data_IF_667517695329
#
_entry.id   IF_667517695329
#
_cell.length_a   1.000
_cell.length_b   1.000
_cell.length_c   1.000
_cell.angle_alpha   90.00
_cell.angle_beta   90.00
_cell.angle_gamma   90.00
#
_symmetry.space_group_name_H-M   'P 1'
#
loop_
_entity.id
_entity.type
_entity.pdbx_description
1 polymer ?
#
# COMPACT_ATOMS: atom_id res chain seq x y z
N UNK A 1 -15.89 -36.40 5.60
CA UNK A 1 -14.56 -37.60 6.01
C UNK A 1 -13.82 -37.32 6.95
N UNK A 2 -13.94 -37.66 8.37
CA UNK A 2 -12.54 -37.71 8.62
C UNK A 2 -11.48 -37.94 8.36
N UNK A 3 -10.29 -37.22 8.31
CA UNK A 3 -9.49 -37.68 8.12
C UNK A 3 -8.41 -39.06 8.74
N UNK A 4 -8.62 -39.79 8.56
CA UNK A 4 -7.99 -40.96 9.81
C UNK A 4 -6.06 -40.42 9.85
N UNK A 5 -5.99 -39.80 10.58
CA UNK A 5 -4.62 -39.13 11.78
C UNK A 5 -3.56 -40.59 11.36
N UNK A 6 -2.98 -40.58 10.85
CA UNK A 6 -1.30 -41.31 11.24
C UNK A 6 -0.57 -40.75 12.57
N UNK A 7 0.20 -41.71 12.90
CA UNK A 7 0.32 -41.44 14.46
C UNK A 7 1.64 -40.37 14.10
N UNK A 8 1.82 -39.89 15.31
CA UNK A 8 2.23 -38.34 15.75
C UNK A 8 3.82 -38.29 15.26
N UNK A 9 4.06 -37.96 14.06
CA UNK A 9 5.21 -37.59 13.60
C UNK A 9 5.86 -36.48 14.38
N UNK A 10 6.64 -36.63 15.03
CA UNK A 10 7.27 -35.48 15.61
C UNK A 10 7.58 -34.32 15.05
N UNK A 11 6.97 -32.97 14.97
CA UNK A 11 7.29 -31.76 14.36
C UNK A 11 8.72 -31.48 13.90
N UNK A 12 8.50 -31.02 12.40
CA UNK A 12 9.51 -31.11 12.41
C UNK A 12 10.42 -29.88 13.35
N UNK A 13 12.00 -30.00 13.04
CA UNK A 13 13.24 -28.87 13.84
C UNK A 13 14.12 -29.08 12.87
N UNK A 14 14.69 -27.46 13.60
CA UNK A 14 15.87 -26.85 13.13
C UNK A 14 17.15 -27.16 14.14
N UNK A 15 17.97 -27.33 14.07
CA UNK A 15 18.78 -27.84 14.19
C UNK A 15 20.20 -26.40 14.92
N UNK A 16 20.66 -25.82 15.22
CA UNK A 16 21.42 -24.32 15.83
C UNK A 16 22.71 -24.98 16.27
N UNK A 17 23.78 -25.25 15.62
CA UNK A 17 25.29 -25.76 16.17
C UNK A 17 26.09 -24.24 16.97
N UNK A 18 26.46 -23.94 18.12
CA UNK A 18 27.23 -22.84 18.04
C UNK A 18 28.08 -23.02 19.68
N UNK A 19 28.82 -22.36 19.71
CA UNK A 19 29.89 -22.83 20.55
C UNK A 19 29.25 -23.39 22.18
N UNK A 20 28.67 -23.05 22.78
CA UNK A 20 27.64 -23.35 23.70
C UNK A 20 26.82 -24.79 23.60
N UNK A 21 27.05 -25.53 22.33
CA UNK A 21 26.36 -26.46 22.03
C UNK A 21 25.18 -26.58 20.86
N UNK A 22 24.30 -27.10 21.08
CA UNK A 22 23.03 -26.88 20.30
C UNK A 22 21.53 -27.02 20.73
N UNK A 23 20.81 -25.75 20.15
CA UNK A 23 19.54 -25.47 20.45
C UNK A 23 18.48 -26.19 19.26
N UNK A 24 17.43 -26.18 19.72
CA UNK A 24 16.61 -27.09 18.61
C UNK A 24 15.28 -25.39 18.36
N UNK A 25 14.71 -25.62 17.30
CA UNK A 25 13.52 -24.62 16.88
C UNK A 25 12.94 -25.29 15.82
N UNK A 26 11.27 -25.45 16.18
CA UNK A 26 10.19 -26.11 15.60
C UNK A 26 10.15 -25.54 13.99
N UNK A 27 9.75 -25.79 13.06
CA UNK A 27 9.71 -25.26 12.22
C UNK A 27 7.99 -25.40 11.57
N UNK A 28 7.55 -23.80 11.64
CA UNK A 28 6.19 -23.68 11.65
C UNK A 28 5.81 -23.92 10.07
N UNK A 29 5.04 -24.60 9.31
CA UNK A 29 4.78 -24.98 8.17
C UNK A 29 3.59 -23.92 7.32
N UNK A 30 4.13 -23.37 6.44
CA UNK A 30 3.16 -22.46 5.39
C UNK A 30 2.34 -22.99 4.41
N UNK A 31 1.03 -22.59 4.48
CA UNK A 31 -0.20 -23.07 2.94
C UNK A 31 0.66 -23.09 2.00
N UNK A 32 1.73 -21.88 1.55
CA UNK A 32 2.16 -21.81 0.59
C UNK A 32 2.90 -21.05 0.60
N UNK A 33 4.36 -20.84 -0.13
CA UNK A 33 5.65 -20.30 0.10
C UNK A 33 6.54 -20.81 1.08
N UNK A 34 7.70 -20.26 1.69
CA UNK A 34 8.65 -20.70 2.77
C UNK A 34 8.11 -20.87 3.94
N UNK A 35 8.52 -22.45 4.65
CA UNK A 35 8.24 -22.14 6.34
C UNK A 35 9.39 -21.58 7.15
N UNK A 36 8.70 -21.08 8.00
CA UNK A 36 9.42 -20.57 9.30
C UNK A 36 9.90 -21.17 10.30
N UNK A 37 11.19 -20.46 10.49
CA UNK A 37 11.81 -21.21 11.79
C UNK A 37 11.49 -20.57 12.98
N UNK A 38 10.84 -21.13 14.22
CA UNK A 38 10.32 -20.50 15.16
C UNK A 38 11.08 -20.29 16.43
N UNK A 39 12.32 -19.16 15.87
CA UNK A 39 13.31 -18.25 16.99
C UNK A 39 12.73 -17.93 18.21
N UNK A 40 11.67 -17.82 18.64
CA UNK A 40 10.88 -16.99 19.94
C UNK A 40 11.76 -17.57 21.51
N UNK A 41 12.24 -18.76 21.50
CA UNK A 41 13.54 -19.34 22.42
C UNK A 41 15.14 -19.16 22.11
N UNK A 42 14.89 -18.65 20.80
CA UNK A 42 16.44 -18.18 20.39
C UNK A 42 17.71 -17.98 22.11
N UNK A 43 17.26 -16.51 21.95
CA UNK A 43 18.10 -15.88 23.08
C UNK A 43 17.96 -16.57 24.71
N UNK A 44 17.20 -17.46 25.04
CA UNK A 44 16.65 -18.46 26.12
C UNK A 44 17.86 -19.74 25.75
N UNK A 45 17.27 -20.01 24.73
CA UNK A 45 18.05 -21.22 24.60
C UNK A 45 19.97 -21.22 24.31
N UNK A 46 20.18 -19.86 23.50
CA UNK A 46 21.15 -19.75 23.18
C UNK A 46 22.77 -19.04 23.70
N UNK A 47 22.09 -17.75 24.66
CA UNK A 47 22.57 -16.62 24.71
C UNK A 47 22.52 -15.47 23.50
N UNK A 48 22.12 -15.64 22.59
CA UNK A 48 22.56 -14.99 21.53
C UNK A 48 21.30 -14.36 20.48
N UNK A 49 21.15 -13.03 20.07
CA UNK A 49 20.29 -12.47 19.20
C UNK A 49 20.93 -12.64 17.75
N UNK A 50 19.68 -12.44 16.36
CA UNK A 50 19.88 -12.58 15.43
C UNK A 50 19.84 -11.23 15.26
N UNK A 51 20.68 -10.83 13.98
CA UNK A 51 20.63 -9.67 13.16
C UNK A 51 20.26 -9.70 11.77
N UNK A 52 19.28 -9.42 11.34
CA UNK A 52 18.78 -9.39 10.12
C UNK A 52 18.26 -7.74 9.36
N UNK A 53 19.33 -7.34 8.94
CA UNK A 53 18.87 -5.63 8.72
C UNK A 53 17.65 -6.20 7.41
N UNK A 54 16.86 -4.75 7.58
CA UNK A 54 15.51 -4.63 7.22
C UNK A 54 15.03 -6.05 7.15
N UNK A 55 14.81 -6.55 7.88
CA UNK A 55 14.07 -8.11 7.69
C UNK A 55 14.08 -9.07 7.06
N UNK A 56 14.58 -8.85 6.03
CA UNK A 56 14.63 -9.93 4.87
C UNK A 56 14.54 -10.80 4.75
N UNK A 57 14.91 -11.77 5.89
CA UNK A 57 15.34 -13.32 6.31
C UNK A 57 14.15 -13.36 7.98
N UNK A 58 13.21 -12.50 8.00
CA UNK A 58 12.51 -12.24 9.08
C UNK A 58 11.06 -12.49 8.70
N UNK A 59 9.91 -13.72 8.77
CA UNK A 59 8.70 -13.64 8.95
C UNK A 59 8.09 -12.89 10.26
N UNK A 60 7.85 -11.60 10.15
CA UNK A 60 7.55 -10.50 11.34
C UNK A 60 6.51 -11.60 12.15
N UNK A 61 5.02 -11.68 10.93
CA UNK A 61 4.03 -12.58 11.51
C UNK A 61 3.66 -13.68 10.88
N UNK A 62 2.78 -14.29 11.80
CA UNK A 62 1.32 -15.23 10.67
C UNK A 62 0.51 -14.71 9.96
N UNK A 63 0.19 -14.28 9.04
CA UNK A 63 -1.29 -13.82 8.34
C UNK A 63 -1.72 -14.59 7.00
N UNK A 64 -3.20 -14.80 7.21
CA UNK A 64 -4.18 -15.38 6.25
C UNK A 64 -4.92 -14.08 4.97
N UNK A 65 -3.99 -12.67 4.82
CA UNK A 65 -4.65 -11.99 3.96
C UNK A 65 -4.36 -12.17 2.61
N UNK A 66 -3.05 -11.59 2.64
CA UNK A 66 -2.21 -12.00 1.47
C UNK A 66 -1.51 -12.55 0.96
N UNK A 67 -1.25 -13.45 0.23
CA UNK A 67 -0.01 -14.65 -0.31
C UNK A 67 0.91 -13.71 -1.85
N UNK A 68 1.81 -13.68 -1.71
CA UNK A 68 3.17 -13.05 -2.77
C UNK A 68 3.80 -14.41 -2.82
N UNK A 69 4.33 -14.71 -3.75
CA UNK A 69 5.01 -15.53 -4.66
C UNK A 69 6.00 -14.91 -5.91
N UNK A 70 6.76 -14.08 -5.36
CA UNK A 70 7.68 -13.29 -6.57
C UNK A 70 7.82 -14.03 -7.85
N UNK A 71 8.35 -15.33 -7.45
CA UNK A 71 8.88 -15.77 -8.90
C UNK A 71 8.01 -16.45 -10.25
N UNK A 72 6.79 -16.64 -9.38
CA UNK A 72 6.07 -17.04 -9.94
C UNK A 72 5.32 -15.89 -10.09
N UNK A 73 5.16 -15.03 -10.14
CA UNK A 73 4.40 -13.73 -10.47
C UNK A 73 2.98 -13.69 -9.94
N UNK A 74 2.72 -14.40 -8.72
CA UNK A 74 1.30 -14.75 -7.72
C UNK A 74 0.97 -13.32 -6.65
N UNK A 75 -0.07 -12.66 -7.30
CA UNK A 75 -0.63 -12.12 -5.85
C UNK A 75 -1.94 -12.87 -5.80
N UNK A 76 -2.59 -13.41 -4.29
CA UNK A 76 -3.91 -13.41 -3.99
C UNK A 76 -4.44 -12.91 -2.70
N UNK A 77 -5.45 -11.88 -2.74
CA UNK A 77 -6.28 -11.93 -1.76
C UNK A 77 -6.96 -13.12 -1.57
N UNK A 78 -6.67 -13.58 0.24
CA UNK A 78 -7.74 -14.61 0.49
C UNK A 78 -7.67 -15.82 -0.37
N UNK A 79 -6.78 -15.93 -1.18
CA UNK A 79 -6.43 -17.35 -1.70
C UNK A 79 -6.81 -17.16 -3.29
N UNK A 80 -7.67 -15.88 -3.54
CA UNK A 80 -8.52 -15.60 -4.97
C UNK A 80 -7.37 -14.66 -5.87
N UNK A 81 -7.06 -15.24 -6.51
CA UNK A 81 -6.20 -14.82 -7.65
C UNK A 81 -6.29 -13.18 -8.21
N UNK A 82 -5.22 -11.85 -8.25
CA UNK A 82 -5.93 -10.44 -8.39
C UNK A 82 -6.40 -10.55 -9.43
N UNK A 83 -6.04 -11.36 -10.40
CA UNK A 83 -6.39 -11.09 -12.18
C UNK A 83 -7.87 -11.54 -12.06
N UNK A 84 -8.70 -12.63 -11.22
CA UNK A 84 -10.40 -12.58 -11.18
C UNK A 84 -10.96 -11.59 -10.35
N UNK A 85 -10.43 -10.84 -8.95
CA UNK A 85 -10.98 -9.85 -8.47
C UNK A 85 -10.98 -8.61 -8.90
N UNK A 86 -9.73 -8.40 -9.72
CA UNK A 86 -9.57 -7.01 -10.12
C UNK A 86 -10.74 -6.59 -11.89
N UNK A 87 -11.06 -8.07 -12.03
CA UNK A 87 -11.90 -8.38 -13.48
C UNK A 87 -13.43 -8.30 -12.67
N UNK A 88 -13.81 -9.00 -11.22
CA UNK A 88 -15.21 -9.26 -11.44
C UNK A 88 -15.65 -8.79 -10.25
N UNK A 89 -14.66 -8.05 -9.40
CA UNK A 89 -15.37 -7.12 -8.05
C UNK A 89 -15.05 -6.04 -7.76
N UNK A 90 -16.05 -4.86 -7.22
CA UNK A 90 -15.44 -3.76 -6.70
C UNK A 90 -15.12 -3.48 -5.62
N UNK A 91 -14.36 -2.48 -5.35
CA UNK A 91 -13.48 -2.02 -4.46
C UNK A 91 -13.63 -2.19 -3.22
N UNK A 92 -15.10 -1.82 -2.92
CA UNK A 92 -15.66 -2.43 -1.77
C UNK A 92 -16.11 -3.89 -1.61
N UNK A 93 -16.43 -4.74 -2.13
CA UNK A 93 -16.59 -6.37 -2.16
C UNK A 93 -15.04 -6.53 -1.96
N UNK A 94 -13.73 -6.00 -2.65
CA UNK A 94 -12.90 -6.54 -2.41
C UNK A 94 -12.18 -5.99 -0.97
N UNK A 95 -12.20 -4.32 -0.03
CA UNK A 95 -12.24 -4.16 0.82
C UNK A 95 -12.82 -5.35 1.77
N UNK A 96 -13.91 -5.63 1.72
CA UNK A 96 -14.89 -6.52 2.80
C UNK A 96 -14.19 -7.87 2.65
N UNK A 97 -13.81 -8.08 1.22
CA UNK A 97 -13.05 -9.78 1.38
C UNK A 97 -11.56 -9.53 2.14
N UNK A 98 -10.60 -8.50 2.21
CA UNK A 98 -9.35 -8.10 2.20
C UNK A 98 -9.91 -8.46 4.15
N UNK A 99 -11.08 -7.46 4.55
CA UNK A 99 -11.08 -7.15 6.08
C UNK A 99 -11.96 -8.55 7.23
N UNK A 100 -12.68 -9.10 6.07
CA UNK A 100 -13.75 -10.14 7.18
C UNK A 100 -13.26 -11.74 6.74
N UNK A 101 -12.34 -11.87 5.63
CA UNK A 101 -11.58 -13.12 5.19
C UNK A 101 -12.62 -13.91 3.98
N UNK A 102 -13.93 -13.56 3.69
CA UNK A 102 -14.68 -13.98 3.01
C UNK A 102 -15.41 -13.02 1.60
N UNK A 103 -15.47 -13.62 0.75
CA UNK A 103 -16.61 -12.28 0.14
C UNK A 103 -17.80 -12.15 0.69
N UNK A 104 -18.64 -10.72 0.19
CA UNK A 104 -19.69 -10.72 0.70
C UNK A 104 -20.84 -11.49 0.29
N UNK A 105 -22.10 -11.30 0.74
CA UNK A 105 -23.60 -11.97 0.17
C UNK A 105 -24.21 -10.54 -0.20
N UNK A 106 -25.03 -10.35 -1.25
CA UNK A 106 -25.49 -8.72 -1.52
C UNK A 106 -26.01 -7.86 -0.68
N UNK A 107 -26.42 -8.76 0.72
CA UNK A 107 -27.14 -7.89 1.45
C UNK A 107 -26.22 -7.41 2.21
N UNK A 108 -24.84 -8.04 2.83
CA UNK A 108 -23.76 -7.56 3.39
C UNK A 108 -23.01 -6.54 2.85
N UNK A 109 -23.30 -6.49 1.68
CA UNK A 109 -22.14 -5.62 0.17
C UNK A 109 -22.99 -4.14 0.54
N UNK A 110 -24.59 -4.44 0.44
CA UNK A 110 -25.52 -3.14 0.19
C UNK A 110 -25.42 -2.49 1.99
N UNK A 111 -25.85 -3.02 2.99
CA UNK A 111 -25.15 -2.85 4.32
C UNK A 111 -24.13 -2.63 4.60
N UNK A 112 -23.20 -2.40 3.90
CA UNK A 112 -21.60 -2.02 4.08
C UNK A 112 -21.24 -0.93 3.35
N UNK A 113 -21.86 -0.80 2.40
CA UNK A 113 -22.09 0.31 1.41
C UNK A 113 -22.82 1.59 1.79
N UNK A 114 -23.87 1.56 2.28
CA UNK A 114 -24.89 2.51 3.07
C UNK A 114 -24.06 2.73 4.14
N UNK A 115 -23.59 1.84 5.58
CA UNK A 115 -22.59 2.42 6.59
C UNK A 115 -21.72 3.38 6.11
N UNK A 116 -21.07 3.35 5.11
CA UNK A 116 -19.84 3.82 4.55
C UNK A 116 -20.29 5.53 3.92
N UNK A 117 -21.01 5.10 2.68
CA UNK A 117 -22.20 6.68 2.81
C UNK A 117 -22.42 7.22 3.56
N UNK A 118 -23.24 7.10 4.63
CA UNK A 118 -23.54 7.48 5.82
C UNK A 118 -22.54 7.97 6.81
N UNK A 119 -21.16 8.19 6.37
CA UNK A 119 -20.23 8.15 7.33
C UNK A 119 -19.22 8.85 6.45
N UNK A 120 -19.46 9.52 5.55
CA UNK A 120 -18.91 10.42 4.21
C UNK A 120 -18.65 11.81 5.08
N UNK A 121 -19.14 12.13 5.22
CA UNK A 121 -18.96 13.74 5.92
C UNK A 121 -18.27 13.83 7.17
N UNK A 122 -17.18 15.00 6.64
CA UNK A 122 -16.11 15.07 7.97
C UNK A 122 -16.76 16.18 9.09
N UNK A 123 -16.31 16.26 10.14
CA UNK A 123 -16.62 16.77 10.74
C UNK A 123 -16.45 18.65 10.23
N UNK A 124 -17.08 19.56 10.23
CA UNK A 124 -17.34 20.93 9.95
C UNK A 124 -15.61 21.79 10.67
N UNK A 125 -14.95 21.68 11.99
CA UNK A 125 -14.35 21.71 12.06
C UNK A 125 -12.91 21.41 11.98
N UNK A 126 -12.76 19.94 11.52
CA UNK A 126 -11.83 18.84 11.03
C UNK A 126 -11.65 19.72 9.32
N UNK A 127 -13.11 19.94 8.72
CA UNK A 127 -12.96 21.13 7.25
C UNK A 127 -12.16 22.13 7.43
N UNK A 128 -12.37 22.70 8.60
CA UNK A 128 -11.19 23.95 8.39
C UNK A 128 -10.15 24.34 8.74
N UNK A 129 -9.94 23.09 9.70
CA UNK A 129 -7.90 22.29 9.03
C UNK A 129 -7.77 22.75 7.64
N UNK A 130 -8.46 22.46 6.80
CA UNK A 130 -7.54 22.51 5.26
C UNK A 130 -7.11 24.20 5.12
N UNK A 131 -8.02 24.68 5.72
CA UNK A 131 -7.87 26.39 5.59
C UNK A 131 -7.06 26.94 6.12
N UNK A 132 -5.86 26.15 7.33
CA UNK A 132 -4.98 26.37 8.34
C UNK A 132 -3.31 26.00 7.78
N UNK A 133 -3.60 24.90 6.01
CA UNK A 133 -2.39 24.73 5.42
C UNK A 133 -2.32 25.40 4.27
N UNK A 134 -1.12 25.71 4.30
CA UNK A 134 -0.35 25.88 2.89
C UNK A 134 -1.11 25.60 1.99
N UNK A 135 -0.99 26.23 0.80
CA UNK A 135 -1.86 25.81 -0.93
C UNK A 135 -0.64 24.86 -1.32
N UNK A 136 0.37 24.89 -0.85
CA UNK A 136 1.53 24.64 -1.32
C UNK A 136 2.20 22.85 -0.53
N UNK A 137 1.19 22.47 0.39
CA UNK A 137 1.11 22.04 0.69
C UNK A 137 1.50 20.48 -0.02
N UNK A 138 2.13 19.19 0.47
CA UNK A 138 2.17 18.15 -0.35
C UNK A 138 0.75 17.42 -0.03
N UNK A 139 -0.14 17.01 -0.94
CA UNK A 139 -0.88 16.28 -0.50
C UNK A 139 -1.10 15.00 0.35
N UNK A 140 -0.10 13.79 0.57
CA UNK A 140 0.51 13.34 1.33
C UNK A 140 0.55 13.76 2.81
N UNK A 141 1.10 14.64 3.21
CA UNK A 141 1.14 15.49 4.48
C UNK A 141 0.12 16.00 4.76
N UNK A 142 -1.01 16.29 3.99
CA UNK A 142 -2.44 16.87 4.29
C UNK A 142 -3.02 15.87 4.80
N UNK A 143 -2.64 14.73 3.88
CA UNK A 143 -4.03 13.38 4.44
C UNK A 143 -3.12 12.98 5.61
N UNK A 144 -2.02 13.00 5.89
CA UNK A 144 -1.66 12.08 7.03
C UNK A 144 -1.56 12.71 8.40
N UNK A 145 -2.04 14.03 8.49
CA UNK A 145 -2.45 14.74 9.43
C UNK A 145 -3.62 15.33 9.36
N UNK A 146 -4.65 14.83 8.51
CA UNK A 146 -5.78 15.34 8.39
C UNK A 146 -6.35 13.88 9.14
N UNK A 147 -5.69 12.25 8.53
CA UNK A 147 -5.64 10.98 9.61
C UNK A 147 -5.90 11.14 10.87
N UNK A 148 -4.71 11.63 11.23
CA UNK A 148 -4.45 11.73 12.37
C UNK A 148 -5.17 12.87 13.58
N UNK A 149 -5.65 13.89 13.27
CA UNK A 149 -6.70 14.49 13.84
C UNK A 149 -8.28 13.84 13.71
N UNK A 150 -8.41 13.01 12.65
CA UNK A 150 -10.04 12.20 13.10
C UNK A 150 -9.53 11.57 14.76
N UNK A 151 -8.53 11.10 14.96
CA UNK A 151 -8.45 10.61 16.61
C UNK A 151 -9.07 11.35 17.97
N UNK A 152 -8.93 12.95 17.21
CA UNK A 152 -9.11 14.01 18.01
C UNK A 152 -11.05 14.32 18.35
N UNK A 153 -11.06 14.30 17.19
CA UNK A 153 -12.88 14.04 16.82
C UNK A 153 -13.78 12.68 17.23
N UNK A 154 -13.16 11.79 17.53
CA UNK A 154 -13.34 10.29 17.74
C UNK A 154 -12.69 9.47 19.04
N UNK A 155 -12.69 10.43 19.83
CA UNK A 155 -12.20 10.10 21.35
C UNK A 155 -12.73 8.99 21.57
N UNK A 156 -14.06 9.07 22.26
CA UNK A 156 -14.87 8.49 22.43
C UNK A 156 -14.70 6.79 21.95
N UNK A 157 -14.53 6.51 20.68
CA UNK A 157 -14.75 5.59 20.13
C UNK A 157 -13.25 4.91 19.69
N UNK A 158 -12.46 5.36 20.63
CA UNK A 158 -10.71 4.52 20.26
C UNK A 158 -10.34 3.58 21.00
N UNK A 159 -11.40 2.88 21.54
CA UNK A 159 -10.79 1.76 22.18
C UNK A 159 -10.71 0.23 20.78
N UNK A 160 -9.74 -0.05 21.40
CA UNK A 160 -8.71 -1.25 20.26
C UNK A 160 -9.60 -2.70 20.26
N UNK A 161 -9.51 -2.70 21.57
CA UNK A 161 -10.26 -3.76 22.50
C UNK A 161 -11.62 -4.16 22.13
N UNK A 162 -12.75 -2.99 22.03
CA UNK A 162 -13.66 -3.29 21.87
C UNK A 162 -14.40 -3.24 20.41
N UNK A 163 -14.88 -4.49 19.60
CA UNK A 163 -14.81 -4.88 17.97
C UNK A 163 -16.30 -4.04 17.47
N UNK A 164 -16.91 -3.54 18.76
CA UNK A 164 -18.26 -2.47 17.82
C UNK A 164 -17.36 -1.04 17.74
N UNK A 165 -16.02 -0.57 18.25
CA UNK A 165 -15.26 0.76 18.03
C UNK A 165 -14.28 0.49 16.77
N UNK A 166 -13.71 -0.80 16.91
CA UNK A 166 -12.67 -1.45 15.83
C UNK A 166 -13.93 -1.14 14.46
N UNK A 167 -15.11 -1.68 14.70
CA UNK A 167 -15.99 -1.72 13.20
C UNK A 167 -16.45 -0.35 13.21
N UNK A 168 -16.25 0.39 13.47
CA UNK A 168 -16.88 2.13 13.67
C UNK A 168 -15.79 2.70 12.59
N UNK A 169 -14.49 2.38 13.61
CA UNK A 169 -13.49 3.16 12.88
C UNK A 169 -13.21 2.40 11.54
N UNK A 170 -13.17 1.35 11.43
CA UNK A 170 -13.30 0.66 9.98
C UNK A 170 -13.70 1.57 9.00
N UNK A 171 -15.38 2.07 8.76
CA UNK A 171 -16.32 2.62 8.65
C UNK A 171 -15.81 3.67 8.02
N UNK A 172 -15.13 4.77 9.29
CA UNK A 172 -15.24 5.86 9.14
C UNK A 172 -13.74 6.43 8.82
N UNK A 173 -12.76 5.22 8.22
CA UNK A 173 -11.64 5.28 7.86
C UNK A 173 -12.06 5.09 6.04
N UNK A 174 -12.47 4.09 5.84
CA UNK A 174 -12.92 3.67 4.39
C UNK A 174 -14.16 5.21 4.00
N UNK A 175 -14.83 5.40 4.73
CA UNK A 175 -15.36 6.85 4.01
C UNK A 175 -14.99 7.94 4.05
N UNK A 176 -13.88 8.49 5.07
CA UNK A 176 -13.83 9.38 5.29
C UNK A 176 -12.20 9.93 4.44
N UNK A 177 -11.20 9.04 4.27
CA UNK A 177 -9.90 8.96 4.01
C UNK A 177 -10.28 9.51 2.14
N UNK A 178 -11.15 9.02 1.20
CA UNK A 178 -11.56 9.69 0.34
C UNK A 178 -11.67 11.14 -0.34
N UNK A 179 -12.62 11.23 1.01
CA UNK A 179 -12.87 12.74 0.78
C UNK A 179 -11.39 13.62 1.48
N UNK A 180 -10.99 13.15 2.64
CA UNK A 180 -9.55 14.13 3.01
C UNK A 180 -8.82 14.45 1.69
N UNK A 181 -8.60 13.15 0.84
CA UNK A 181 -7.89 13.08 -0.39
C UNK A 181 -8.06 13.98 -1.51
N UNK A 182 -9.81 13.74 -1.76
CA UNK A 182 -9.64 15.38 -2.36
C UNK A 182 -10.29 16.60 -2.20
N UNK A 183 -10.13 17.34 -0.84
CA UNK A 183 -10.32 17.89 -0.31
C UNK A 183 -8.53 18.33 -0.22
N UNK A 184 -7.77 17.89 -0.34
CA UNK A 184 -5.81 17.83 -0.05
C UNK A 184 -5.96 18.28 -2.03
N UNK A 185 -6.52 17.49 -2.53
CA UNK A 185 -6.58 18.03 -3.89
C UNK A 185 -6.81 19.47 -4.27
N UNK A 186 -8.65 19.20 -4.11
CA UNK A 186 -9.09 20.89 -4.55
C UNK A 186 -7.83 22.06 -3.85
N UNK A 187 -7.44 21.85 -2.34
CA UNK A 187 -6.71 22.72 -1.84
C UNK A 187 -5.56 22.98 -2.55
N UNK A 188 -5.10 22.25 -3.00
CA UNK A 188 -3.91 22.20 -4.05
C UNK A 188 -3.49 22.81 -5.33
N UNK A 189 -4.81 23.26 -5.74
CA UNK A 189 -5.74 24.05 -6.92
C UNK A 189 -6.44 24.93 -6.36
N UNK A 190 -6.55 25.51 -5.25
CA UNK A 190 -7.99 26.94 -5.00
C UNK A 190 -9.20 26.59 -5.27
N UNK A 191 -9.93 25.08 -5.45
CA UNK A 191 -10.92 25.14 -5.60
C UNK A 191 -11.60 24.75 -4.58
N UNK A 192 -13.10 25.67 -4.70
CA UNK A 192 -13.49 24.81 -3.33
C UNK A 192 -13.92 23.60 -3.26
N UNK A 193 -14.59 23.12 -1.85
CA UNK A 193 -14.57 21.92 -1.35
C UNK A 193 -16.09 21.20 -1.85
N UNK A 194 -16.58 20.57 -2.71
CA UNK A 194 -17.39 19.49 -2.54
C UNK A 194 -18.01 18.96 -1.39
N UNK A 195 -19.58 18.52 -0.66
CA UNK A 195 -19.25 17.38 0.07
C UNK A 195 -20.02 16.37 -0.53
N UNK A 196 -19.81 15.16 -0.58
CA UNK A 196 -19.90 14.05 -0.83
C UNK A 196 -21.44 13.92 -1.08
N UNK A 197 -21.98 13.24 -1.88
CA UNK A 197 -23.22 12.90 -2.63
C UNK A 197 -23.27 11.09 -2.45
N UNK A 198 -24.60 10.64 -1.77
CA UNK A 198 -25.22 9.44 -1.59
C UNK A 198 -25.87 8.99 -2.18
N UNK A 199 -26.10 9.47 -3.87
CA UNK A 199 -26.35 8.89 -4.58
C UNK A 199 -25.24 8.04 -5.58
N UNK A 200 -24.26 8.66 -5.38
CA UNK A 200 -22.98 8.12 -6.49
C UNK A 200 -22.76 7.05 -5.83
N UNK A 201 -21.93 5.68 -6.51
CA UNK A 201 -20.80 4.72 -5.88
C UNK A 201 -19.70 5.57 -5.40
N UNK A 202 -19.12 5.01 -4.60
CA UNK A 202 -18.04 4.93 -3.91
C UNK A 202 -17.17 6.21 -5.20
N UNK A 203 -16.39 5.41 -5.84
CA UNK A 203 -15.73 5.62 -7.55
C UNK A 203 -16.13 6.64 -7.72
N UNK A 204 -17.36 6.97 -7.81
CA UNK A 204 -18.22 7.82 -8.75
C UNK A 204 -18.14 9.14 -8.01
N UNK A 205 -18.93 8.98 -6.74
CA UNK A 205 -17.99 10.21 -5.51
C UNK A 205 -16.66 10.77 -5.49
N UNK A 206 -16.08 10.00 -5.74
CA UNK A 206 -14.41 10.68 -5.09
C UNK A 206 -14.35 11.50 -6.95
N UNK A 207 -14.60 10.69 -7.68
CA UNK A 207 -14.43 11.45 -8.82
C UNK A 207 -14.89 12.54 -9.13
N UNK A 208 -16.50 12.53 -7.87
CA UNK A 208 -17.11 14.48 -8.24
C UNK A 208 -16.28 15.19 -7.01
N UNK A 209 -15.91 14.51 -6.31
CA UNK A 209 -15.08 15.46 -5.11
C UNK A 209 -13.58 16.06 -5.71
N UNK A 210 -13.09 15.35 -6.21
CA UNK A 210 -11.71 15.89 -6.98
C UNK A 210 -12.01 16.47 -8.01
N UNK A 211 -13.15 16.35 -8.91
CA UNK A 211 -12.99 17.08 -10.38
C UNK A 211 -14.26 18.40 -11.09
N UNK A 212 -15.14 17.25 -10.16
CA UNK A 212 -16.64 18.47 -10.18
C UNK A 212 -15.87 19.91 -9.50
N UNK A 213 -17.13 21.29 -9.98
CA UNK A 213 -16.91 22.15 -9.08
C UNK A 213 -18.54 22.86 -8.92
N UNK A 214 -18.57 23.83 -8.44
CA UNK A 214 -19.57 24.64 -8.19
C UNK A 214 -20.58 25.26 -9.13
N UNK A 215 -20.09 25.20 -10.54
CA UNK A 215 -19.85 26.38 -11.46
C UNK A 215 -21.18 25.50 -12.78
N UNK A 216 -21.49 24.21 -12.51
CA UNK A 216 -21.83 23.30 -13.34
C UNK A 216 -22.13 21.53 -12.60
N UNK A 217 -23.33 21.09 -12.68
CA UNK A 217 -23.05 19.66 -12.36
C UNK A 217 -22.08 18.81 -13.28
N UNK A 218 -21.34 17.79 -12.27
CA UNK A 218 -20.64 16.99 -12.82
C UNK A 218 -21.08 15.83 -13.18
N UNK A 219 -20.77 15.27 -14.53
CA UNK A 219 -21.22 14.17 -15.33
C UNK A 219 -20.02 13.18 -15.14
N UNK A 220 -20.41 11.51 -14.55
CA UNK A 220 -19.18 10.47 -14.06
C UNK A 220 -19.10 10.13 -15.47
N UNK A 221 -17.60 9.80 -16.08
CA UNK A 221 -17.49 9.59 -17.12
C UNK A 221 -17.03 7.81 -16.78
N UNK A 222 -17.83 6.63 -17.30
CA UNK A 222 -18.09 5.10 -17.01
C UNK A 222 -16.63 4.56 -17.13
N UNK A 223 -15.98 5.05 -17.82
CA UNK A 223 -14.21 4.54 -18.33
C UNK A 223 -13.53 4.58 -17.11
N UNK A 224 -13.36 6.35 -16.82
CA UNK A 224 -13.09 6.53 -15.78
C UNK A 224 -12.97 6.04 -14.34
N UNK A 225 -14.51 5.96 -14.03
CA UNK A 225 -14.87 5.09 -12.95
C UNK A 225 -13.85 3.65 -12.66
N UNK A 226 -14.63 3.10 -13.84
CA UNK A 226 -14.37 1.62 -14.31
C UNK A 226 -12.41 1.23 -14.08
N UNK A 227 -11.77 2.21 -14.68
CA UNK A 227 -10.51 2.30 -14.29
C UNK A 227 -10.49 2.56 -13.31
N UNK A 228 -10.71 3.34 -12.66
CA UNK A 228 -10.14 4.14 -11.10
C UNK A 228 -10.08 2.72 -10.14
N UNK A 229 -11.37 1.86 -9.99
CA UNK A 229 -11.71 0.70 -9.61
C UNK A 229 -10.83 0.20 -9.55
N UNK A 230 -10.35 -0.18 -10.34
CA UNK A 230 -10.12 -1.67 -11.31
C UNK A 230 -8.32 -1.04 -10.55
N UNK A 231 -7.25 0.79 -10.63
CA UNK A 231 -6.45 0.63 -9.79
C UNK A 231 -6.83 0.49 -8.39
N UNK A 232 -7.69 0.89 -8.07
CA UNK A 232 -7.82 1.25 -6.96
C UNK A 232 -7.72 -0.80 -5.87
N UNK A 233 -8.31 -1.70 -6.60
CA UNK A 233 -8.08 -3.09 -6.67
C UNK A 233 -7.12 -3.33 -6.39
N UNK A 234 -6.35 -2.99 -7.51
CA UNK A 234 -4.89 -3.66 -7.81
C UNK A 234 -4.03 -2.66 -6.65
N UNK A 235 -4.00 -2.10 -5.61
CA UNK A 235 -3.30 -1.46 -4.78
C UNK A 235 -3.68 -2.01 -3.34
N UNK A 236 -4.85 -2.78 -3.44
CA UNK A 236 -5.70 -2.93 -1.87
C UNK A 236 -5.09 -3.55 -0.82
N UNK A 237 -4.10 -4.60 -1.04
CA UNK A 237 -3.30 -5.07 -0.18
C UNK A 237 -2.05 -5.67 -0.54
N UNK A 238 -0.50 -5.91 -0.18
CA UNK A 238 0.71 -6.05 -0.43
C UNK A 238 1.33 -6.58 0.58
N UNK A 239 0.87 -7.65 1.23
CA UNK A 239 1.86 -8.10 2.13
C UNK A 239 2.34 -7.27 3.11
N UNK A 240 3.31 -7.85 3.72
CA UNK A 240 4.30 -7.22 4.85
C UNK A 240 5.03 -6.49 4.21
N UNK A 241 4.88 -5.40 3.40
CA UNK A 241 5.41 -4.08 3.19
C UNK A 241 5.97 -3.05 3.86
N UNK A 242 6.51 -2.07 3.91
CA UNK A 242 6.96 -1.06 4.97
C UNK A 242 6.00 -0.04 5.44
N UNK A 243 4.88 -0.14 4.91
CA UNK A 243 3.79 0.78 5.17
C UNK A 243 3.14 0.05 5.94
N UNK A 244 2.29 -1.86 5.68
CA UNK A 244 2.01 -2.18 5.93
C UNK A 244 2.74 -2.50 7.64
N UNK A 245 4.03 -2.91 7.44
CA UNK A 245 4.68 -3.35 8.78
C UNK A 245 4.55 -1.72 9.64
N UNK A 246 4.53 -1.26 9.06
CA UNK A 246 4.49 0.40 10.33
C UNK A 246 3.25 0.57 11.05
N UNK A 247 2.00 0.26 10.11
CA UNK A 247 0.93 -0.13 10.75
C UNK A 247 0.86 -0.70 11.80
N UNK A 248 1.46 -2.24 11.64
CA UNK A 248 1.31 -3.45 12.41
C UNK A 248 2.18 -2.75 13.54
N UNK A 249 3.52 -1.97 13.45
CA UNK A 249 3.96 -1.97 14.36
C UNK A 249 3.71 -0.68 15.53
N UNK A 250 3.17 -0.11 14.79
CA UNK A 250 2.14 1.29 15.86
C UNK A 250 1.06 0.37 16.28
N UNK A 251 0.23 -0.34 15.69
CA UNK A 251 -0.93 -0.79 15.82
C UNK A 251 -0.19 -1.67 17.20
N UNK A 252 1.15 -2.14 17.43
CA UNK A 252 1.40 -3.30 18.92
C UNK A 252 1.46 -2.77 19.77
N UNK A 253 1.46 -1.26 20.07
CA UNK A 253 1.29 -0.42 21.12
C UNK A 253 0.16 -0.22 21.63
N UNK A 254 -0.69 -0.94 20.78
CA UNK A 254 -2.07 -0.40 21.17
C UNK A 254 -2.68 0.87 21.13
N UNK A 255 -1.75 1.40 20.05
CA UNK A 255 -2.15 2.81 18.92
C UNK A 255 -3.78 2.38 18.73
N UNK A 256 -4.29 3.95 18.52
CA UNK A 256 -5.63 3.71 17.76
C UNK A 256 -5.39 3.35 16.48
N UNK A 257 -6.29 2.95 15.28
CA UNK A 257 -5.80 2.66 13.94
C UNK A 257 -6.06 3.79 13.53
N UNK A 258 -6.35 5.44 13.24
CA UNK A 258 -5.98 6.73 12.80
C UNK A 258 -4.66 6.57 12.93
N UNK A 259 -4.16 6.75 14.08
CA UNK A 259 -2.95 7.09 14.55
C UNK A 259 -1.72 5.94 13.69
N UNK A 260 -2.39 4.41 13.78
CA UNK A 260 -1.77 3.39 12.62
C UNK A 260 -1.71 3.65 11.58
N UNK A 261 -2.77 4.28 10.98
CA UNK A 261 -2.90 4.20 9.24
C UNK A 261 -2.33 5.29 9.24
N UNK A 262 -1.76 6.72 10.01
CA UNK A 262 -1.31 7.91 9.56
C UNK A 262 0.15 7.35 9.70
N UNK A 263 0.48 6.67 10.06
CA UNK A 263 1.87 6.00 10.07
C UNK A 263 2.32 5.35 9.23
N UNK A 264 1.34 4.30 8.69
CA UNK A 264 1.20 4.04 7.22
C UNK A 264 1.54 4.73 5.92
N UNK A 265 0.54 5.75 6.21
CA UNK A 265 0.31 7.03 4.93
C UNK A 265 2.06 7.25 4.59
N UNK A 266 2.36 7.74 6.22
CA UNK A 266 4.22 8.53 6.27
C UNK A 266 5.14 7.99 5.63
N UNK A 267 5.04 6.38 6.14
CA UNK A 267 5.79 4.89 5.60
C UNK A 267 5.57 5.13 4.17
N UNK A 268 4.46 5.01 3.37
CA UNK A 268 3.98 4.95 2.21
C UNK A 268 4.54 6.08 1.10
N UNK A 269 4.71 7.64 1.96
CA UNK A 269 5.14 8.85 1.22
C UNK A 269 6.80 8.62 1.20
N UNK A 270 7.33 8.07 1.59
CA UNK A 270 8.76 7.70 1.63
C UNK A 270 9.42 7.41 0.37
N UNK A 271 10.35 8.23 -0.34
CA UNK A 271 10.47 7.97 -1.69
C UNK A 271 10.77 6.26 -2.20
N UNK A 272 11.43 5.48 -1.16
CA UNK A 272 11.90 4.34 -1.52
C UNK A 272 10.75 3.34 -1.20
N UNK A 273 9.41 3.71 -0.79
CA UNK A 273 7.92 2.64 -1.14
C UNK A 273 6.59 3.23 -2.14
N UNK A 274 6.19 4.19 -2.39
CA UNK A 274 4.85 5.07 -2.53
C UNK A 274 5.34 5.78 -3.45
N UNK A 275 6.49 6.49 -3.34
CA UNK A 275 6.43 7.73 -4.11
C UNK A 275 7.25 7.58 -5.57
N UNK A 276 7.60 6.01 -5.62
CA UNK A 276 7.98 5.46 -7.24
C UNK A 276 6.96 6.22 -8.30
N UNK A 277 5.77 6.01 -8.12
CA UNK A 277 5.03 6.40 -9.41
C UNK A 277 4.80 8.26 -9.59
N UNK A 278 5.05 8.76 -8.94
CA UNK A 278 5.88 10.51 -8.86
C UNK A 278 6.75 10.62 -9.84
N UNK A 279 7.86 10.15 -9.57
CA UNK A 279 9.03 9.73 -9.79
C UNK A 279 9.39 8.85 -11.46
N UNK A 280 8.38 8.15 -11.99
CA UNK A 280 7.81 7.55 -13.35
C UNK A 280 7.90 8.72 -14.29
N UNK A 281 6.56 9.28 -13.82
CA UNK A 281 6.28 10.55 -14.40
C UNK A 281 7.24 11.96 -14.63
N UNK A 282 8.23 11.92 -13.27
CA UNK A 282 9.08 13.37 -13.52
C UNK A 282 10.34 12.64 -14.19
N UNK A 283 10.77 11.25 -14.22
CA UNK A 283 12.00 10.82 -15.13
C UNK A 283 11.11 10.79 -16.92
N UNK A 284 9.76 10.15 -16.85
CA UNK A 284 9.26 10.21 -19.00
C UNK A 284 9.39 11.77 -19.02
N UNK A 285 8.93 12.95 -17.85
CA UNK A 285 9.07 14.32 -18.39
C UNK A 285 10.27 14.74 -18.82
N UNK A 286 11.58 14.11 -18.21
CA UNK A 286 12.65 14.84 -18.08
C UNK A 286 13.20 14.25 -19.84
N UNK A 287 12.75 12.93 -20.25
CA UNK A 287 13.57 12.55 -21.22
C UNK A 287 12.49 13.03 -22.24
N UNK A 288 11.24 13.62 -22.17
CA UNK A 288 10.55 14.15 -23.39
C UNK A 288 11.38 15.86 -23.36
N UNK A 289 11.44 16.25 -22.38
CA UNK A 289 11.81 17.69 -21.88
C UNK A 289 13.12 17.49 -22.68
N UNK A 290 14.06 16.43 -23.00
CA UNK A 290 15.62 16.75 -22.71
C UNK A 290 15.10 16.56 -24.66
N UNK A 291 14.59 16.38 -25.32
CA UNK A 291 15.06 16.21 -26.72
C UNK A 291 14.94 14.88 -27.21
N UNK A 292 16.27 14.17 -26.49
CA UNK A 292 17.17 13.20 -26.88
C UNK A 292 15.79 11.92 -27.20
N UNK A 293 16.53 10.59 -27.90
CA UNK A 293 16.00 9.54 -28.06
C UNK A 293 15.84 9.13 -26.33
N UNK A 294 14.70 7.80 -27.01
CA UNK A 294 14.36 7.25 -25.51
C UNK A 294 15.68 6.47 -24.99
N UNK A 295 16.39 6.01 -26.13
CA UNK A 295 17.73 4.79 -26.07
C UNK A 295 18.88 5.80 -25.22
N UNK A 296 18.63 6.79 -25.47
CA UNK A 296 19.83 7.59 -24.33
C UNK A 296 19.78 7.55 -23.51
N UNK A 297 18.59 7.90 -22.59
CA UNK A 297 18.27 7.67 -21.41
C UNK A 297 18.47 6.52 -20.79
N UNK A 298 18.20 5.38 -21.72
CA UNK A 298 18.77 3.93 -21.28
C UNK A 298 20.00 3.66 -21.05
N UNK A 299 20.79 4.07 -22.08
CA UNK A 299 22.65 4.17 -21.81
C UNK A 299 23.00 4.83 -20.72
N UNK A 300 22.53 6.02 -20.34
CA UNK A 300 22.59 6.95 -19.18
C UNK A 300 22.44 5.50 -17.82
N UNK A 301 20.89 5.29 -17.61
CA UNK A 301 21.20 4.08 -16.90
C UNK A 301 22.22 3.13 -16.66
N UNK A 302 22.26 2.49 -17.66
CA UNK A 302 23.43 0.97 -17.83
C UNK A 302 24.77 1.69 -17.53
N UNK A 303 25.42 2.81 -17.77
CA UNK A 303 26.49 3.71 -17.15
C UNK A 303 26.45 4.21 -15.89
N UNK A 304 25.26 4.06 -15.40
CA UNK A 304 25.71 4.42 -13.87
C UNK A 304 25.51 5.65 -13.61
N UNK A 305 24.68 6.43 -14.67
CA UNK A 305 25.12 8.04 -14.57
C UNK A 305 24.48 8.09 -13.01
N UNK A 306 24.95 9.60 -12.31
CA UNK A 306 24.67 9.81 -11.25
C UNK A 306 23.32 10.62 -11.25
N UNK A 307 22.51 10.24 -10.35
CA UNK A 307 21.33 10.52 -10.03
C UNK A 307 19.88 10.28 -11.32
N UNK A 308 20.84 9.48 -12.54
CA UNK A 308 20.17 8.43 -13.71
C UNK A 308 20.01 7.32 -12.62
N UNK A 309 18.22 6.80 -12.54
CA UNK A 309 17.00 5.63 -12.12
C UNK A 309 16.52 5.57 -12.92
N UNK A 310 16.54 4.48 -13.70
CA UNK A 310 14.89 3.78 -14.16
C UNK A 310 14.14 3.61 -13.30
N UNK A 311 13.09 4.23 -12.63
CA UNK A 311 11.86 4.09 -12.27
C UNK A 311 10.51 3.55 -12.86
N UNK A 312 10.12 3.09 -12.09
CA UNK A 312 8.88 2.37 -12.11
C UNK A 312 9.21 0.80 -12.67
N UNK A 313 10.85 0.01 -12.72
CA UNK A 313 11.27 -1.23 -13.05
C UNK A 313 11.96 -1.73 -12.16
N UNK A 314 11.71 -3.33 -11.95
CA UNK A 314 11.83 -4.07 -11.03
C UNK A 314 11.29 -4.00 -10.02
N UNK A 315 11.03 -4.89 -8.74
CA UNK A 315 10.49 -5.35 -7.54
C UNK A 315 10.68 -6.07 -6.68
N UNK A 316 10.65 -5.68 -5.15
CA UNK A 316 11.42 -6.11 -4.27
C UNK A 316 11.09 -8.14 -3.93
N UNK A 317 9.42 -8.01 -4.43
CA UNK A 317 9.35 -9.67 -4.30
C UNK A 317 9.49 -9.82 -5.94
N UNK A 318 8.53 -9.60 -6.63
CA UNK A 318 8.30 -10.13 -8.22
C UNK A 318 9.61 -9.96 -8.80
N UNK A 319 10.38 -11.14 -9.28
CA UNK A 319 11.29 -11.02 -9.90
C UNK A 319 11.01 -11.77 -11.14
N UNK A 320 10.38 -12.03 -12.03
CA UNK A 320 9.95 -12.28 -13.41
C UNK A 320 8.84 -11.73 -14.10
N UNK A 321 8.06 -10.75 -13.13
CA UNK A 321 6.44 -10.17 -13.79
C UNK A 321 6.16 -9.94 -12.87
N UNK A 322 5.28 -8.41 -12.97
CA UNK A 322 4.34 -8.10 -11.92
C UNK A 322 2.76 -8.75 -12.15
N UNK A 323 2.19 -9.43 -12.04
CA UNK A 323 0.40 -9.65 -12.43
C UNK A 323 -0.14 -8.37 -12.61
N UNK A 324 -0.07 -7.44 -11.71
CA UNK A 324 -0.81 -6.38 -11.86
C UNK A 324 -0.90 -5.21 -12.92
N UNK A 325 0.93 -5.70 -13.47
CA UNK A 325 1.03 -4.45 -14.68
C UNK A 325 0.24 -4.98 -16.27
N UNK A 326 -0.24 -6.04 -16.10
CA UNK A 326 -1.07 -6.46 -17.73
C UNK A 326 -2.43 -5.54 -17.37
N UNK A 327 -2.86 -5.90 -16.24
CA UNK A 327 -4.18 -5.13 -15.98
C UNK A 327 -4.51 -3.39 -16.28
N UNK A 328 -3.18 -2.95 -15.25
CA UNK A 328 -3.32 -1.65 -15.45
C UNK A 328 -2.50 -1.13 -17.05
N UNK A 329 -1.81 -2.00 -17.38
CA UNK A 329 -1.66 -1.18 -19.24
C UNK A 329 -2.73 -1.68 -19.94
N UNK A 330 -3.91 -2.78 -20.07
CA UNK A 330 -5.33 -3.30 -20.23
C UNK A 330 -6.03 -1.60 -20.54
N UNK A 331 -6.08 -1.13 -18.67
CA UNK A 331 -6.89 -0.19 -18.59
C UNK A 331 -6.12 1.44 -18.97
N UNK A 332 -4.91 1.50 -19.09
CA UNK A 332 -4.41 2.44 -19.79
C UNK A 332 -4.81 2.63 -22.09
N UNK A 333 -5.27 1.84 -22.37
CA UNK A 333 -5.26 1.61 -23.27
C UNK A 333 -6.95 2.02 -23.26
N UNK A 334 -7.68 1.37 -22.79
CA UNK A 334 -9.26 1.74 -22.57
C UNK A 334 -9.50 3.24 -22.04
N UNK A 335 -8.65 3.56 -21.07
CA UNK A 335 -9.02 5.36 -20.66
C UNK A 335 -8.46 6.44 -21.72
N UNK A 336 -7.32 6.42 -22.41
CA UNK A 336 -6.61 6.99 -23.71
C UNK A 336 -7.59 7.45 -24.70
N UNK A 337 -7.99 5.59 -24.96
CA UNK A 337 -8.71 6.00 -26.05
C UNK A 337 -10.21 6.31 -25.69
N UNK A 338 -10.60 6.31 -24.42
CA UNK A 338 -12.09 6.68 -24.45
C UNK A 338 -12.11 8.38 -24.25
N UNK A 339 -11.10 8.89 -23.81
CA UNK A 339 -10.50 10.23 -23.76
C UNK A 339 -10.23 10.44 -24.75
N UNK A 340 -9.83 10.21 -25.91
CA UNK A 340 -9.16 10.48 -27.36
C UNK A 340 -8.25 11.53 -26.76
N UNK A 341 -7.36 11.32 -25.74
CA UNK A 341 -6.26 11.76 -25.22
C UNK A 341 -5.06 11.41 -26.05
N UNK A 342 -4.39 12.17 -27.00
CA UNK A 342 -2.45 11.38 -27.46
C UNK A 342 -1.69 11.99 -26.12
N UNK A 343 -1.31 11.51 -25.33
CA UNK A 343 0.01 11.87 -24.10
C UNK A 343 1.59 11.73 -24.72
N UNK A 344 1.90 11.85 -24.86
CA UNK A 344 3.28 12.23 -25.35
C UNK A 344 4.28 11.20 -24.27
N UNK A 345 3.60 11.20 -23.17
CA UNK A 345 4.37 10.60 -21.97
C UNK A 345 4.33 9.22 -22.07
N UNK A 346 3.12 8.78 -22.88
CA UNK A 346 2.94 7.16 -23.00
C UNK A 346 3.80 6.29 -24.03
N UNK A 347 3.73 7.52 -25.06
CA UNK A 347 4.35 7.04 -26.35
C UNK A 347 6.01 6.65 -26.27
N UNK A 348 6.50 7.54 -25.09
CA UNK A 348 7.62 7.19 -24.62
C UNK A 348 7.86 6.43 -23.16
N UNK A 349 7.14 6.14 -22.31
CA UNK A 349 6.84 4.91 -21.73
C UNK A 349 6.33 3.87 -22.35
N UNK A 350 6.03 3.67 -23.30
CA UNK A 350 5.94 2.27 -24.15
C UNK A 350 7.32 2.27 -24.83
N UNK A 351 7.96 3.17 -25.85
CA UNK A 351 9.10 2.93 -26.09
C UNK A 351 10.27 2.59 -25.09
N UNK A 352 10.51 3.16 -24.07
CA UNK A 352 10.88 3.17 -23.09
C UNK A 352 10.92 1.49 -22.56
N UNK A 353 9.31 0.63 -22.31
CA UNK A 353 9.37 -0.68 -21.93
C UNK A 353 10.23 -1.45 -23.35
N UNK A 354 9.13 -1.20 -24.25
CA UNK A 354 9.92 -2.18 -25.61
C UNK A 354 11.70 -1.77 -25.77
N UNK A 355 12.24 -0.74 -25.12
CA UNK A 355 13.97 -1.12 -25.24
C UNK A 355 14.49 -1.69 -23.91
N UNK A 356 13.88 -1.51 -23.01
CA UNK A 356 14.21 -1.96 -21.80
C UNK A 356 13.63 -3.22 -21.82
N UNK A 357 12.98 -4.32 -22.15
CA UNK A 357 12.29 -5.27 -22.32
C UNK A 357 13.53 -6.47 -23.44
N UNK A 358 13.88 -5.22 -23.96
CA UNK A 358 14.53 -6.08 -25.31
C UNK A 358 16.08 -5.81 -25.17
N UNK A 359 16.62 -5.13 -24.18
CA UNK A 359 18.07 -5.24 -23.70
C UNK A 359 18.28 -6.05 -22.61
N UNK A 360 19.53 -6.96 -22.99
CA UNK A 360 20.27 -7.43 -21.79
C UNK A 360 20.73 -7.16 -20.77
N UNK A 361 21.24 -6.02 -20.84
CA UNK A 361 20.97 -5.74 -19.49
C UNK A 361 20.30 -5.48 -18.47
N UNK A 362 18.84 -5.46 -18.76
CA UNK A 362 17.63 -5.67 -17.72
C UNK A 362 17.51 -6.66 -17.83
N UNK A 363 16.68 -7.57 -18.86
CA UNK A 363 16.77 -8.84 -18.81
C UNK A 363 17.69 -9.84 -17.61
N UNK A 364 19.19 -9.49 -17.69
CA UNK A 364 19.88 -10.49 -17.21
C UNK A 364 19.80 -9.90 -15.63
N UNK A 365 19.07 -8.79 -14.98
CA UNK A 365 18.96 -8.16 -14.03
C UNK A 365 17.58 -7.93 -13.69
N UNK A 366 16.23 -8.82 -14.22
CA UNK A 366 15.20 -8.93 -14.19
C UNK A 366 14.22 -7.51 -13.73
N UNK A 367 15.13 -6.65 -14.51
CA UNK A 367 13.68 -5.32 -14.13
C UNK A 367 12.96 -5.44 -15.36
N UNK A 368 11.67 -5.46 -15.05
CA UNK A 368 10.47 -5.42 -15.90
C UNK A 368 9.51 -4.53 -15.23
N UNK A 369 8.96 -3.47 -15.91
CA UNK A 369 7.73 -2.82 -15.43
C UNK A 369 7.13 -3.36 -14.50
N UNK A 370 6.47 -2.77 -13.73
CA UNK A 370 5.96 -2.46 -12.29
C UNK A 370 4.47 -1.70 -12.25
N UNK A 371 3.50 -2.62 -11.14
CA UNK A 371 2.65 -1.72 -11.28
C UNK A 371 2.32 -0.24 -11.62
N UNK A 372 3.49 0.31 -11.27
CA UNK A 372 3.68 1.76 -10.80
C UNK A 372 3.66 2.53 -12.08
N UNK A 373 4.21 1.70 -12.96
CA UNK A 373 5.12 2.38 -14.35
C UNK A 373 3.68 2.98 -15.32
N UNK A 374 2.50 2.43 -15.11
CA UNK A 374 1.55 2.74 -16.12
C UNK A 374 0.42 3.37 -15.06
N UNK A 375 0.24 3.22 -13.99
CA UNK A 375 -1.00 3.95 -12.98
C UNK A 375 -0.38 5.03 -12.96
N UNK A 376 0.88 5.79 -13.16
CA UNK A 376 0.95 7.55 -12.88
C UNK A 376 0.29 7.63 -14.66
N UNK A 377 0.65 7.08 -15.44
CA UNK A 377 -0.17 8.13 -17.05
C UNK A 377 -1.50 7.94 -16.80
N UNK A 378 -2.40 6.98 -16.24
CA UNK A 378 -3.17 6.70 -16.11
C UNK A 378 -3.86 7.74 -15.28
N UNK A 379 -3.70 8.08 -14.48
CA UNK A 379 -3.61 9.02 -13.06
C UNK A 379 -3.63 10.75 -13.98
N UNK A 380 -2.65 10.70 -14.43
CA UNK A 380 -1.99 11.92 -15.25
C UNK A 380 -3.62 11.75 -16.66
N UNK A 381 -3.92 10.74 -17.37
CA UNK A 381 -5.16 10.88 -18.21
C UNK A 381 -6.42 11.52 -17.71
N UNK A 382 -6.34 10.81 -16.43
CA UNK A 382 -7.85 11.24 -15.67
C UNK A 382 -7.64 12.34 -15.02
N UNK A 383 -6.52 13.31 -15.38
CA UNK A 383 -6.57 14.91 -14.50
C UNK A 383 -5.63 14.98 -13.48
N UNK A 384 -5.29 14.12 -12.94
CA UNK A 384 -4.45 14.12 -11.52
C UNK A 384 -3.36 14.92 -11.72
N UNK A 385 -3.17 15.61 -10.44
CA UNK A 385 -1.76 15.56 -10.75
C UNK A 385 -1.19 15.11 -10.35
N UNK A 386 0.37 14.69 -10.58
CA UNK A 386 1.90 13.92 -10.11
C UNK A 386 1.85 13.70 -8.81
N UNK A 387 1.27 15.01 -8.23
CA UNK A 387 1.28 15.02 -6.03
C UNK A 387 0.49 14.22 -5.47
N UNK A 388 -0.69 13.66 -6.67
CA UNK A 388 -1.55 12.85 -5.47
C UNK A 388 -1.56 11.50 -6.09
N UNK A 389 -0.67 10.94 -6.86
CA UNK A 389 -0.43 9.73 -6.94
C UNK A 389 -0.19 9.09 -5.92
N UNK A 390 1.02 9.58 -4.84
CA UNK A 390 1.00 8.41 -4.15
C UNK A 390 -0.33 8.40 -2.45
N UNK A 391 -1.23 9.62 -2.85
CA UNK A 391 -2.65 9.54 -2.32
C UNK A 391 -3.50 9.09 -2.43
N UNK A 392 -3.34 8.59 -4.03
CA UNK A 392 -4.39 7.64 -4.55
C UNK A 392 -4.21 5.94 -4.32
N UNK A 393 -2.62 5.70 -4.24
CA UNK A 393 -1.91 4.61 -3.54
C UNK A 393 -2.72 4.57 -2.16
N UNK A 394 -2.72 5.86 -1.25
CA UNK A 394 -3.00 5.46 0.00
C UNK A 394 -4.36 5.08 0.40
N UNK A 395 -5.25 5.54 -0.77
CA UNK A 395 -6.65 5.54 -0.73
C UNK A 395 -6.84 3.55 -1.40
N UNK A 396 -6.35 3.28 -1.88
CA UNK A 396 -6.10 1.67 -2.72
C UNK A 396 -5.81 1.33 -1.57
N UNK A 397 -4.52 1.29 -0.61
CA UNK A 397 -3.85 0.66 0.12
C UNK A 397 -4.66 0.20 1.77
N UNK A 398 -5.60 1.30 1.63
CA UNK A 398 -6.17 1.54 3.03
C UNK A 398 -6.82 0.29 3.99
N UNK A 399 -7.93 -0.38 3.03
CA UNK A 399 -8.71 -2.41 3.33
C UNK A 399 -7.23 -2.91 3.99
N UNK A 400 -6.43 -2.98 3.07
CA UNK A 400 -5.03 -4.04 3.29
C UNK A 400 -4.20 -3.69 4.80
N UNK A 401 -4.11 -2.15 4.79
CA UNK A 401 -3.95 -1.73 6.70
C UNK A 401 -4.66 -1.95 7.41
N UNK A 402 -5.82 -1.67 7.13
CA UNK A 402 -7.29 -2.32 7.91
C UNK A 402 -7.31 -3.64 8.62
N UNK A 403 -6.91 -4.47 7.52
CA UNK A 403 -6.85 -6.28 7.88
C UNK A 403 -6.32 -6.42 8.68
N UNK A 404 -4.67 -6.08 8.27
CA UNK A 404 -3.75 -6.16 9.06
C UNK A 404 -3.62 -5.64 10.43
N UNK A 405 -3.95 -4.46 10.23
CA UNK A 405 -3.80 -3.78 11.57
C UNK A 405 -4.93 -5.17 12.80
N UNK A 406 -5.99 -5.02 12.11
CA UNK A 406 -7.42 -5.72 12.60
C UNK A 406 -6.63 -7.76 12.94
N UNK A 407 -6.15 -8.24 12.09
CA UNK A 407 -5.51 -9.32 12.29
C UNK A 407 -4.01 -9.47 13.17
N UNK A 408 -3.29 -8.27 13.23
CA UNK A 408 -2.57 -8.18 14.58
C UNK A 408 -3.36 -8.01 15.71
N UNK A 409 -4.20 -7.10 16.00
CA UNK A 409 -5.24 -6.87 17.31
C UNK A 409 -5.93 -8.03 18.14
N UNK A 410 -6.61 -8.89 16.88
CA UNK A 410 -7.05 -10.06 17.61
C UNK A 410 -6.21 -11.55 17.73
N UNK A 411 -4.89 -11.33 17.37
CA UNK A 411 -3.75 -12.35 17.36
C UNK A 411 -3.62 -12.48 19.03
N UNK A 412 -3.92 -13.21 19.12
CA UNK A 412 -3.62 -14.07 21.45
C UNK A 412 -2.16 -14.34 21.30
N UNK A 413 -1.56 -14.20 20.20
CA UNK A 413 0.08 -14.42 20.25
C UNK A 413 0.62 -12.76 20.03
N UNK A 414 0.13 -12.00 20.08
CA UNK A 414 0.12 -10.46 19.51
C UNK A 414 1.17 -10.01 21.11
N UNK A 415 2.14 -9.22 20.68
CA UNK A 415 3.03 -8.74 21.50
C UNK A 415 3.59 -7.17 21.21
N UNK A 416 4.09 -6.70 21.93
CA UNK A 416 4.63 -5.14 21.15
C UNK A 416 5.52 -5.02 20.35
N UNK A 417 5.74 -4.59 19.10
CA UNK A 417 6.84 -4.36 18.65
C UNK A 417 8.20 -3.75 19.17
N UNK A 418 9.12 -4.49 19.54
CA UNK A 418 10.00 -4.12 20.21
C UNK A 418 11.61 -5.00 19.82
N UNK A 419 12.44 -4.80 18.99
CA UNK A 419 13.51 -5.18 18.10
C UNK A 419 14.53 -4.82 19.04
N UNK A 420 15.66 -5.14 18.95
CA UNK A 420 16.97 -5.17 19.84
C UNK A 420 17.83 -4.93 18.57
N UNK A 421 19.04 -4.27 18.90
CA UNK A 421 20.04 -3.73 18.66
C UNK A 421 21.21 -4.81 18.94
N UNK A 422 22.37 -4.81 17.76
CA UNK A 422 23.74 -5.20 18.22
C UNK A 422 24.58 -3.86 18.72
N UNK A 423 24.67 -3.32 20.29
CA UNK A 423 25.19 -2.31 20.75
C UNK A 423 26.59 -2.00 20.41
N UNK A 424 27.07 -1.37 19.32
CA UNK A 424 28.72 -1.00 18.79
C UNK A 424 29.17 0.21 19.64
N UNK A 425 29.05 0.97 20.30
CA UNK A 425 29.13 1.88 21.21
C UNK A 425 29.96 1.56 21.99
N UNK A 426 30.33 3.02 22.46
CA UNK A 426 31.58 3.16 23.93
C UNK A 426 31.11 1.65 25.07
N UNK A 427 31.96 1.48 25.80
CA UNK A 427 31.82 0.51 26.74
C UNK A 427 31.29 1.67 28.09
N UNK A 428 30.80 1.25 29.30
CA UNK A 428 30.88 2.22 30.51
C UNK A 428 32.11 3.45 30.92
N UNK A 429 31.81 4.40 30.82
CA UNK A 429 32.50 5.36 30.79
C UNK A 429 31.73 6.86 31.89
N UNK A 430 32.33 6.61 32.65
CA UNK A 430 32.64 7.38 33.83
C UNK A 430 32.50 9.22 32.88
N UNK A 431 31.18 9.90 33.90
CA UNK A 431 31.30 11.09 33.45
C UNK A 431 32.58 12.16 34.30
N UNK A 432 32.64 13.17 32.84
CA UNK A 432 34.19 13.88 33.54
C UNK A 432 33.60 14.66 34.41
N UNK A 433 34.56 15.15 35.04
CA UNK A 433 33.90 16.58 35.95
C UNK A 433 33.79 17.54 35.26
N UNK A 434 32.46 18.21 35.32
CA UNK A 434 32.03 19.41 35.00
C UNK A 434 33.20 20.40 35.97
N UNK A 435 33.77 21.30 35.25
CA UNK A 435 34.42 22.93 35.84
C UNK A 435 33.55 23.58 35.63
#
# INVERSE_FOLDING_TARGET
MPSTGTPDEAAPTAVLHYPGGTAEFPILRSTDGASAIDIATLTKQTGFTTLDYGFVNTSATKSSITYIDGEQGILRYRGYPIEQIAANCTYLEVAWLLIYGELPTADELAAFDDRIRRHTLLHEDLRRLFDALPHSAHPMSVLSSAVSALSTYYEDDMDVDDPEKVELQTVRLLAKLPVIAAYAHKKSIGQAFLYPDNQLSFVDNFLRLNFGTMAEPFEVNPVLSKALERLLILHEDHEQNASTSTVRLVGSTKANMFASISAGINALYGPLHGGANEAVLEMLAKIRDSGEPVSRFVERVKNKEHGVKLMGFGHRVYKNYDPRAKLVKESAHEVLEALGVQDDLLDIAMELEGIALADEYFVSRKLYPNVDFYTGVIYKAMGFSPRMFTVLFAIGRLPGWIAQWRELNTDPQNKIGRPQQLYLGHPKRDLPPRG
#
